data_IF_296480804363
#
_entry.id   IF_296480804363
#
_cell.length_a   1.000
_cell.length_b   1.000
_cell.length_c   1.000
_cell.angle_alpha   90.00
_cell.angle_beta   90.00
_cell.angle_gamma   90.00
#
_symmetry.space_group_name_H-M   'P 1'
#
loop_
_entity.id
_entity.type
_entity.pdbx_description
1 polymer ?
#
# COMPACT_ATOMS: atom_id res chain seq x y z
N UNK A 1 24.17 -16.58 -5.49
CA UNK A 1 22.67 -17.14 -4.96
C UNK A 1 22.55 -15.78 -4.09
N UNK A 2 22.78 -14.83 -4.40
CA UNK A 2 21.56 -13.30 -3.72
C UNK A 2 20.16 -13.05 -4.32
N UNK A 3 20.21 -12.92 -5.81
CA UNK A 3 18.97 -12.96 -7.06
C UNK A 3 18.17 -13.07 -6.37
N UNK A 4 18.12 -14.38 -6.09
CA UNK A 4 16.79 -15.06 -6.29
C UNK A 4 16.09 -14.86 -4.97
N UNK A 5 16.92 -14.24 -3.69
CA UNK A 5 16.23 -13.89 -1.92
C UNK A 5 15.53 -12.74 -2.47
N UNK A 6 16.35 -11.99 -3.30
CA UNK A 6 15.67 -10.21 -3.86
C UNK A 6 14.09 -10.54 -4.72
N UNK A 7 14.36 -11.64 -5.27
CA UNK A 7 13.29 -11.89 -5.99
C UNK A 7 11.53 -12.27 -5.42
N UNK A 8 12.13 -13.14 -4.32
CA UNK A 8 11.05 -13.81 -3.05
C UNK A 8 10.64 -12.42 -2.24
N UNK A 9 11.57 -11.69 -1.87
CA UNK A 9 11.56 -10.73 -1.19
C UNK A 9 10.71 -8.97 -1.83
N UNK A 10 10.96 -9.16 -3.25
CA UNK A 10 10.64 -8.23 -3.90
C UNK A 10 8.74 -9.01 -4.20
N UNK A 11 8.19 -10.18 -4.21
CA UNK A 11 6.83 -10.97 -4.39
C UNK A 11 6.35 -10.57 -2.79
N UNK A 12 7.04 -10.95 -1.81
CA UNK A 12 6.46 -10.91 -0.63
C UNK A 12 6.21 -9.64 -0.04
N UNK A 13 7.20 -8.99 0.09
CA UNK A 13 7.34 -7.54 0.70
C UNK A 13 6.32 -6.34 -0.31
N UNK A 14 6.51 -6.48 -1.69
CA UNK A 14 6.05 -5.53 -2.45
C UNK A 14 4.72 -6.10 -2.97
N UNK A 15 4.75 -7.19 -3.36
CA UNK A 15 3.25 -7.18 -4.28
C UNK A 15 2.04 -8.19 -3.24
N UNK A 16 2.72 -8.63 -2.15
CA UNK A 16 1.21 -8.85 -1.06
C UNK A 16 0.84 -7.56 -0.35
N UNK A 17 2.50 -6.83 -0.39
CA UNK A 17 2.14 -5.58 0.63
C UNK A 17 1.11 -4.41 -0.21
N UNK A 18 1.01 -4.15 -1.57
CA UNK A 18 0.33 -3.47 -2.46
C UNK A 18 -1.37 -3.94 -2.34
N UNK A 19 -1.47 -5.25 -2.27
CA UNK A 19 -2.63 -6.36 -2.61
C UNK A 19 -3.03 -6.03 -1.20
N UNK A 20 -2.43 -5.57 0.04
CA UNK A 20 -2.80 -5.60 1.27
C UNK A 20 -3.40 -4.09 1.56
N UNK A 21 -2.64 -2.96 0.81
CA UNK A 21 -3.17 -1.66 0.87
C UNK A 21 -4.51 -1.43 0.17
N UNK A 22 -4.81 -2.34 -1.35
CA UNK A 22 -5.62 -2.46 -2.18
C UNK A 22 -7.26 -2.29 -0.92
N UNK A 23 -6.81 -3.36 -0.38
CA UNK A 23 -8.03 -3.89 0.84
C UNK A 23 -8.23 -3.13 1.95
N UNK A 24 -7.24 -2.19 2.61
CA UNK A 24 -7.07 -1.46 3.41
C UNK A 24 -7.27 -2.15 4.39
N UNK A 25 -6.34 -3.21 4.92
CA UNK A 25 -7.03 -4.21 6.06
C UNK A 25 -6.92 -3.08 7.30
N UNK A 26 -5.77 -2.28 7.63
CA UNK A 26 -5.47 -1.62 8.66
C UNK A 26 -7.34 -0.99 9.05
N UNK A 27 -7.70 0.06 8.63
CA UNK A 27 -8.96 0.35 9.17
C UNK A 27 -9.87 -0.44 8.69
N UNK A 28 -9.87 -1.59 7.92
CA UNK A 28 -10.92 -2.26 8.31
C UNK A 28 -11.30 -3.23 9.45
N UNK A 29 -9.98 -3.83 9.67
CA UNK A 29 -9.74 -4.34 10.98
C UNK A 29 -10.16 -3.38 12.21
N UNK A 30 -9.57 -2.58 12.24
CA UNK A 30 -9.97 -1.26 13.37
C UNK A 30 -11.36 -1.23 13.56
N UNK A 31 -11.62 -0.73 11.70
CA UNK A 31 -13.57 -0.43 12.12
C UNK A 31 -14.42 -1.61 12.39
N UNK A 32 -14.12 -3.21 12.09
CA UNK A 32 -14.79 -4.14 12.89
C UNK A 32 -14.65 -4.13 14.48
N UNK A 33 -13.12 -3.76 14.92
CA UNK A 33 -13.26 -3.83 16.24
C UNK A 33 -13.95 -3.21 17.21
N UNK A 34 -14.22 -1.44 16.57
CA UNK A 34 -14.30 -0.61 17.22
C UNK A 34 -16.03 -0.49 17.34
N UNK A 35 -16.23 -1.28 16.02
CA UNK A 35 -18.08 -0.92 15.99
C UNK A 35 -18.61 -2.27 17.04
N UNK A 36 -17.63 -3.44 17.07
CA UNK A 36 -18.50 -4.69 18.14
C UNK A 36 -18.04 -4.09 19.34
N UNK A 37 -16.91 -3.36 19.79
CA UNK A 37 -16.75 -2.74 21.23
C UNK A 37 -17.25 -1.66 21.75
N UNK A 38 -17.36 -0.87 20.64
CA UNK A 38 -16.93 0.96 21.19
C UNK A 38 -17.93 1.45 20.47
N UNK A 39 -18.50 1.30 19.70
CA UNK A 39 -20.31 2.19 18.79
C UNK A 39 -21.16 2.22 19.76
N UNK A 40 -21.29 3.15 20.40
CA UNK A 40 -22.80 3.77 21.31
C UNK A 40 -22.97 5.20 20.72
N UNK A 41 -22.22 5.78 19.88
CA UNK A 41 -22.70 7.12 20.02
C UNK A 41 -22.32 7.58 18.05
N UNK A 42 -23.27 8.55 17.50
CA UNK A 42 -22.61 8.39 16.09
C UNK A 42 -21.34 9.10 16.07
N UNK A 43 -20.93 10.00 16.71
CA UNK A 43 -19.46 10.66 16.64
C UNK A 43 -18.34 9.48 16.84
N UNK A 44 -18.62 8.02 17.22
CA UNK A 44 -17.54 7.36 17.12
C UNK A 44 -17.82 6.62 16.06
N UNK A 45 -18.82 6.24 14.77
CA UNK A 45 -19.29 5.88 13.78
C UNK A 45 -17.91 6.83 12.78
N UNK A 46 -18.26 8.23 12.74
CA UNK A 46 -17.83 9.10 12.11
C UNK A 46 -16.10 8.92 12.47
N UNK A 47 -15.48 9.21 13.55
CA UNK A 47 -14.53 8.81 13.82
C UNK A 47 -13.85 7.33 13.46
N UNK A 48 -14.86 6.38 13.48
CA UNK A 48 -14.01 4.90 12.62
C UNK A 48 -13.98 4.77 11.27
N UNK A 49 -14.51 5.82 10.70
CA UNK A 49 -14.81 5.87 9.00
C UNK A 49 -13.58 6.61 8.62
N UNK A 50 -12.70 7.64 9.46
CA UNK A 50 -12.17 7.96 9.01
C UNK A 50 -10.57 7.37 8.38
N UNK A 51 -10.40 7.64 6.87
CA UNK A 51 -9.75 7.31 6.31
C UNK A 51 -7.92 6.71 6.35
N UNK A 52 -7.81 8.31 7.41
CA UNK A 52 -6.08 8.59 7.46
C UNK A 52 -5.25 8.67 6.62
N UNK A 53 -4.32 9.19 6.91
CA UNK A 53 -3.11 9.73 6.00
C UNK A 53 -2.71 8.60 4.78
N UNK A 54 -2.34 9.51 4.00
CA UNK A 54 -1.58 8.73 2.93
C UNK A 54 -0.15 8.01 3.75
N UNK A 55 0.33 6.92 3.32
CA UNK A 55 1.68 6.48 4.19
C UNK A 55 2.76 6.86 3.56
N UNK A 56 2.93 8.41 3.51
CA UNK A 56 3.56 8.83 2.67
C UNK A 56 5.09 8.24 3.26
N UNK A 57 5.21 8.13 4.54
CA UNK A 57 6.67 8.39 5.29
C UNK A 57 7.26 6.52 4.96
N UNK A 58 6.09 5.42 4.72
CA UNK A 58 6.33 4.40 4.36
C UNK A 58 6.46 3.97 3.13
N UNK A 59 5.83 4.10 2.23
CA UNK A 59 5.53 4.30 0.42
C UNK A 59 6.86 4.67 0.04
N UNK A 60 7.45 6.46 0.41
CA UNK A 60 8.32 6.55 -0.15
C UNK A 60 9.63 5.95 -0.46
N UNK A 61 10.44 5.51 1.17
CA UNK A 61 11.51 5.21 1.10
C UNK A 61 11.15 3.52 0.41
N UNK A 62 10.18 2.65 0.24
CA UNK A 62 10.14 1.82 -0.68
C UNK A 62 10.35 1.54 -1.67
N UNK A 63 9.64 2.24 -2.12
CA UNK A 63 9.89 2.78 -4.11
C UNK A 63 11.12 3.19 -4.21
N UNK A 64 11.82 3.77 -3.72
CA UNK A 64 13.27 4.32 -3.52
C UNK A 64 14.03 3.11 -3.30
N UNK A 65 14.06 2.04 -2.53
CA UNK A 65 14.78 0.87 -2.48
C UNK A 65 15.01 -0.09 -3.81
N UNK A 66 13.31 -0.23 -4.15
CA UNK A 66 12.99 -0.86 -5.11
C UNK A 66 13.82 -0.31 -6.73
N UNK A 67 13.53 1.19 -6.62
CA UNK A 67 14.02 1.30 -7.64
C UNK A 67 16.22 1.63 -7.99
N UNK A 68 16.29 1.32 -6.42
CA UNK A 68 17.79 1.10 -6.33
C UNK A 68 18.32 -0.22 -6.85
N UNK A 69 17.13 -1.24 -6.18
CA UNK A 69 17.31 -2.24 -6.69
C UNK A 69 17.41 -3.08 -8.25
N UNK A 70 15.82 -2.47 -8.88
CA UNK A 70 15.98 -2.04 -10.45
C UNK A 70 17.61 -1.87 -11.38
N UNK A 71 18.14 -0.55 -10.89
CA UNK A 71 19.34 0.42 -11.04
C UNK A 71 19.92 -0.82 -11.12
N UNK A 72 20.59 -1.57 -9.82
CA UNK A 72 21.81 -2.39 -9.61
C UNK A 72 21.75 -3.67 -10.32
N UNK A 73 20.73 -4.32 -10.57
CA UNK A 73 20.39 -5.63 -11.02
C UNK A 73 20.09 -5.69 -12.46
N UNK A 74 19.78 -4.82 -13.04
CA UNK A 74 19.41 -4.23 -14.28
C UNK A 74 20.24 -5.01 -15.20
N UNK A 75 22.35 -4.56 -14.93
CA UNK A 75 22.93 -5.31 -15.41
C UNK A 75 23.25 -7.22 -14.86
N UNK A 76 22.87 -7.58 -13.89
CA UNK A 76 23.82 -8.29 -13.23
C UNK A 76 22.52 -9.54 -13.74
N UNK A 77 21.41 -9.41 -13.44
CA UNK A 77 20.48 -10.04 -13.65
C UNK A 77 18.65 -9.76 -14.39
N UNK A 78 18.41 -9.63 -14.77
CA UNK A 78 17.70 -9.20 -16.22
C UNK A 78 16.46 -9.87 -15.79
N UNK A 79 16.07 -11.42 -15.19
CA UNK A 79 14.72 -11.65 -15.01
C UNK A 79 14.31 -10.78 -13.94
N UNK A 80 15.07 -10.37 -12.88
CA UNK A 80 14.20 -9.84 -12.05
C UNK A 80 13.79 -8.06 -12.09
N UNK A 81 14.12 -7.35 -13.63
CA UNK A 81 13.21 -6.38 -13.78
C UNK A 81 12.02 -6.54 -13.98
N UNK A 82 11.35 -7.44 -14.82
CA UNK A 82 10.10 -7.49 -15.16
C UNK A 82 9.09 -8.17 -13.94
N UNK A 83 9.87 -8.47 -12.78
CA UNK A 83 8.59 -8.40 -11.79
C UNK A 83 8.51 -6.64 -10.30
N UNK A 84 9.74 -6.18 -10.84
CA UNK A 84 9.49 -4.61 -9.86
C UNK A 84 8.68 -3.84 -11.03
N UNK A 85 8.62 -4.03 -12.54
CA UNK A 85 7.45 -3.39 -13.12
C UNK A 85 6.41 -3.46 -13.10
N UNK A 86 5.28 -5.09 -12.55
CA UNK A 86 4.46 -5.55 -12.56
C UNK A 86 4.40 -4.83 -11.45
N UNK A 87 5.50 -4.94 -10.30
CA UNK A 87 5.29 -4.09 -8.90
C UNK A 87 4.91 -2.22 -9.03
N UNK A 88 5.40 -1.70 -9.65
CA UNK A 88 5.31 -0.44 -10.11
C UNK A 88 4.09 -0.32 -11.06
N UNK A 89 3.56 -1.02 -11.81
CA UNK A 89 2.29 -0.79 -12.48
C UNK A 89 1.28 -0.87 -11.63
N UNK A 90 1.39 -2.26 -10.67
CA UNK A 90 0.00 -2.45 -9.66
C UNK A 90 0.46 -1.48 -8.48
N UNK A 91 1.29 -0.38 -7.72
CA UNK A 91 1.56 0.33 -7.24
C UNK A 91 0.67 1.34 -7.27
N UNK A 92 1.28 1.74 -8.88
CA UNK A 92 0.65 2.84 -9.93
C UNK A 92 -1.02 2.88 -9.12
N UNK A 93 -1.64 1.54 -10.22
CA UNK A 93 -2.90 1.81 -9.50
C UNK A 93 -3.52 1.80 -8.70
N UNK A 94 -2.86 1.07 -7.40
CA UNK A 94 -3.93 1.46 -6.37
C UNK A 94 -3.61 2.26 -5.79
N UNK A 95 -2.27 3.73 -6.01
CA UNK A 95 -2.02 4.81 -5.08
C UNK A 95 -2.92 5.65 -5.96
N UNK A 96 -3.37 5.33 -7.40
CA UNK A 96 -4.16 6.39 -8.38
C UNK A 96 -5.58 6.14 -7.80
N UNK A 97 -6.22 4.72 -7.54
CA UNK A 97 -7.42 4.31 -6.75
C UNK A 97 -7.71 5.35 -5.45
N UNK A 98 -6.55 4.84 -4.03
CA UNK A 98 -6.62 5.50 -3.05
C UNK A 98 -6.62 6.66 -2.88
N UNK A 99 -5.67 7.70 -3.92
CA UNK A 99 -5.52 9.34 -3.78
C UNK A 99 -7.32 9.92 -4.41
N UNK A 100 -7.71 8.89 -5.54
CA UNK A 100 -9.37 9.37 -5.95
C UNK A 100 -10.20 9.41 -4.56
N UNK A 101 -9.85 8.00 -4.03
CA UNK A 101 -11.07 7.70 -3.43
C UNK A 101 -11.13 8.77 -1.89
N UNK A 102 -9.41 9.33 -1.31
CA UNK A 102 -9.58 10.00 -0.98
C UNK A 102 -10.27 11.13 -0.59
N UNK A 103 -9.80 11.62 -1.88
CA UNK A 103 -10.60 12.96 -2.22
C UNK A 103 -11.45 13.48 -2.29
N UNK A 104 -12.48 12.54 -2.82
CA UNK A 104 -14.21 12.37 -2.94
C UNK A 104 -14.35 12.15 -1.55
N UNK A 105 -14.05 11.62 -0.56
CA UNK A 105 -14.35 11.89 0.80
C UNK A 105 -14.27 12.95 1.82
N UNK A 106 -13.22 13.65 1.24
CA UNK A 106 -12.94 15.35 1.98
C UNK A 106 -13.42 15.94 1.31
N UNK A 107 -14.10 15.75 0.54
CA UNK A 107 -15.06 17.00 -0.39
C UNK A 107 -16.61 15.88 -0.23
N UNK A 108 -16.73 15.18 0.35
CA UNK A 108 -17.87 14.96 0.50
C UNK A 108 -18.16 15.34 1.89
N UNK A 109 -17.31 15.95 3.16
CA UNK A 109 -17.68 16.02 4.49
C UNK A 109 -17.74 17.43 4.50
N UNK A 110 -17.61 18.39 3.46
CA UNK A 110 -17.36 20.11 3.05
C UNK A 110 -19.41 20.37 2.40
#
# INVERSE_FOLDING_TARGET
MKATFFITYIMVDGWAGVAAEILRLKPLILYHIKNSFFVKTEKDREEAMDPGTLGFNTGEPQIQLYFLLGLVYASITPILLPFILVFFALAYIVYRHQVKLKIFGTYAHC
#
